data_IF_151414570444
#
_entry.id   IF_151414570444
#
_cell.length_a   1.000
_cell.length_b   1.000
_cell.length_c   1.000
_cell.angle_alpha   90.00
_cell.angle_beta   90.00
_cell.angle_gamma   90.00
#
_symmetry.space_group_name_H-M   'P 1'
#
loop_
_entity.id
_entity.type
_entity.pdbx_description
1 polymer ?
#
# COMPACT_ATOMS: atom_id res chain seq x y z
N UNK A 1 -33.48 -7.03 -72.34
CA UNK A 1 -33.14 -7.60 -72.33
C UNK A 1 -30.78 -7.31 -72.53
N UNK A 2 -30.61 -6.51 -71.44
CA UNK A 2 -30.32 -7.37 -70.47
C UNK A 2 -28.49 -6.38 -70.17
N UNK A 3 -28.52 -4.93 -70.11
CA UNK A 3 -27.81 -4.08 -69.83
C UNK A 3 -26.81 -3.90 -67.74
N UNK A 4 -27.03 -4.93 -67.64
CA UNK A 4 -27.20 -4.65 -66.11
C UNK A 4 -26.13 -5.48 -65.42
N UNK A 5 -25.31 -6.32 -66.30
CA UNK A 5 -24.60 -7.43 -65.57
C UNK A 5 -23.04 -7.44 -65.65
N UNK A 6 -22.64 -6.11 -66.54
CA UNK A 6 -20.83 -5.77 -66.53
C UNK A 6 -20.77 -5.06 -65.70
N UNK A 7 -20.83 -4.51 -64.16
CA UNK A 7 -20.28 -3.68 -63.30
C UNK A 7 -20.40 -4.45 -62.09
N UNK A 8 -20.19 -5.30 -61.86
CA UNK A 8 -19.90 -6.43 -60.18
C UNK A 8 -18.09 -5.66 -60.58
N UNK A 9 -17.40 -5.18 -60.19
CA UNK A 9 -16.02 -4.67 -60.23
C UNK A 9 -15.53 -5.04 -59.04
N UNK A 10 -14.93 -6.41 -58.99
CA UNK A 10 -13.91 -6.89 -57.68
C UNK A 10 -13.58 -6.10 -57.35
N UNK A 11 -14.10 -5.97 -55.49
CA UNK A 11 -13.31 -4.87 -54.99
C UNK A 11 -11.62 -6.01 -54.71
N UNK A 12 -10.91 -5.57 -54.91
CA UNK A 12 -9.37 -6.33 -54.72
C UNK A 12 -9.67 -6.52 -53.35
N UNK A 13 -9.66 -7.52 -52.65
CA UNK A 13 -9.54 -7.73 -51.29
C UNK A 13 -8.44 -7.38 -50.58
N UNK A 14 -7.97 -6.53 -49.90
CA UNK A 14 -6.41 -5.92 -49.75
C UNK A 14 -6.40 -7.22 -48.69
N UNK A 15 -5.86 -8.13 -49.07
CA UNK A 15 -4.99 -9.19 -48.14
C UNK A 15 -4.25 -7.98 -47.48
N UNK A 16 -5.02 -7.87 -45.85
CA UNK A 16 -3.71 -7.30 -44.71
C UNK A 16 -2.29 -8.34 -44.69
N UNK A 17 -1.32 -7.99 -44.83
CA UNK A 17 -0.06 -8.55 -45.33
C UNK A 17 0.35 -9.12 -43.11
N UNK A 18 0.77 -10.50 -43.29
CA UNK A 18 0.26 -10.39 -42.33
C UNK A 18 1.90 -10.15 -41.05
N UNK A 19 2.63 -9.21 -41.83
CA UNK A 19 3.84 -8.39 -41.13
C UNK A 19 3.12 -7.37 -40.64
N UNK A 20 1.78 -6.45 -41.28
CA UNK A 20 1.43 -5.62 -40.85
C UNK A 20 0.52 -5.79 -39.13
N UNK A 21 -0.15 -6.76 -39.30
CA UNK A 21 -0.89 -7.30 -38.32
C UNK A 21 -0.06 -7.75 -37.21
N UNK A 22 1.24 -8.60 -37.25
CA UNK A 22 2.54 -8.36 -36.53
C UNK A 22 2.85 -7.30 -35.95
N UNK A 23 3.03 -5.93 -36.21
CA UNK A 23 3.27 -4.83 -36.46
C UNK A 23 2.45 -4.02 -35.18
N UNK A 24 0.71 -4.22 -35.86
CA UNK A 24 0.27 -3.85 -34.87
C UNK A 24 -0.24 -4.09 -33.38
N UNK A 25 -0.41 -5.22 -33.89
CA UNK A 25 0.00 -6.12 -32.32
C UNK A 25 1.28 -6.30 -31.28
N UNK A 26 2.28 -5.40 -31.76
CA UNK A 26 3.59 -5.22 -31.50
C UNK A 26 3.50 -4.02 -30.87
N UNK A 27 2.81 -2.86 -31.45
CA UNK A 27 2.85 -1.24 -31.07
C UNK A 27 1.61 -1.70 -30.16
N UNK A 28 0.52 -2.11 -29.94
CA UNK A 28 -0.62 -2.33 -28.93
C UNK A 28 -0.06 -2.93 -27.68
N UNK A 29 0.49 -3.81 -27.68
CA UNK A 29 1.72 -4.45 -26.62
C UNK A 29 2.57 -3.82 -26.20
N UNK A 30 3.35 -2.72 -26.51
CA UNK A 30 4.10 -1.66 -26.20
C UNK A 30 3.38 -0.53 -25.58
N UNK A 31 2.23 -0.16 -26.15
CA UNK A 31 1.20 1.02 -25.23
C UNK A 31 0.91 0.86 -24.50
N UNK A 32 0.44 -0.67 -24.52
CA UNK A 32 -0.51 -1.36 -23.08
C UNK A 32 0.44 -1.28 -22.07
N UNK A 33 1.83 -2.11 -22.15
CA UNK A 33 2.82 -1.93 -21.33
C UNK A 33 3.44 -0.91 -20.81
N UNK A 34 3.93 0.22 -21.88
CA UNK A 34 4.19 1.56 -21.07
C UNK A 34 2.79 2.26 -20.28
N UNK A 35 1.95 2.03 -20.52
CA UNK A 35 0.36 2.52 -19.93
C UNK A 35 0.49 1.97 -18.97
N UNK A 36 0.64 0.59 -18.48
CA UNK A 36 0.93 -0.11 -17.15
C UNK A 36 2.13 0.51 -16.00
N UNK A 37 3.58 0.66 -16.96
CA UNK A 37 4.29 0.77 -16.49
C UNK A 37 4.69 2.23 -15.34
N UNK A 38 3.72 3.26 -16.45
CA UNK A 38 3.66 4.69 -16.10
C UNK A 38 2.44 5.17 -14.92
N UNK A 39 1.51 4.06 -14.83
CA UNK A 39 -0.05 4.58 -14.35
C UNK A 39 0.78 3.64 -12.86
N UNK A 40 1.66 3.04 -12.48
CA UNK A 40 2.21 2.11 -11.24
C UNK A 40 2.11 3.02 -10.25
N UNK A 41 3.14 4.07 -10.78
CA UNK A 41 3.24 4.85 -9.28
C UNK A 41 2.11 5.78 -9.30
N UNK A 42 1.44 6.13 -9.93
CA UNK A 42 -0.12 6.57 -9.59
C UNK A 42 -0.54 6.08 -8.70
N UNK A 43 -1.63 4.55 -8.99
CA UNK A 43 -1.50 3.85 -8.51
C UNK A 43 -1.21 3.44 -6.79
N UNK A 44 0.24 3.54 -6.93
CA UNK A 44 0.75 3.25 -5.59
C UNK A 44 0.51 4.35 -4.88
N UNK A 45 0.71 5.27 -5.05
CA UNK A 45 0.64 6.53 -4.52
C UNK A 45 -0.93 6.65 -3.63
N UNK A 46 -1.96 6.61 -4.98
CA UNK A 46 -3.31 6.84 -4.35
C UNK A 46 -3.74 5.81 -3.34
N UNK A 47 -3.31 4.38 -3.31
CA UNK A 47 -3.61 3.60 -2.66
C UNK A 47 -2.62 3.92 -0.69
N UNK A 48 -1.57 3.96 -1.32
CA UNK A 48 -0.90 4.92 0.04
C UNK A 48 -1.99 5.86 0.70
N UNK A 49 -2.21 6.93 0.09
CA UNK A 49 -3.37 8.26 0.46
C UNK A 49 -4.24 7.17 0.96
N UNK A 50 -4.92 6.60 0.11
CA UNK A 50 -6.11 5.37 0.61
C UNK A 50 -5.93 4.72 2.12
N UNK A 51 -4.72 4.15 2.27
CA UNK A 51 -4.54 3.65 3.81
C UNK A 51 -3.98 4.82 4.51
N UNK A 52 -3.50 5.72 4.56
CA UNK A 52 -3.43 6.73 5.59
C UNK A 52 -4.66 7.44 6.13
N UNK A 53 -5.68 7.46 4.93
CA UNK A 53 -6.85 8.09 5.73
C UNK A 53 -7.78 7.33 5.90
N UNK A 54 -7.27 5.68 5.92
CA UNK A 54 -8.40 4.52 6.94
C UNK A 54 -7.41 4.40 8.40
N UNK A 55 -6.19 4.38 8.39
CA UNK A 55 -5.25 4.52 9.63
C UNK A 55 -5.72 5.96 10.36
N UNK A 56 -5.82 7.18 10.07
CA UNK A 56 -6.21 8.30 10.08
C UNK A 56 -8.09 8.35 10.83
N UNK A 57 -8.84 7.55 10.55
CA UNK A 57 -10.17 7.31 11.13
C UNK A 57 -10.28 6.01 11.60
N UNK A 58 -9.42 5.36 12.30
CA UNK A 58 -8.91 4.91 13.38
C UNK A 58 -8.56 5.30 13.92
N UNK A 59 -7.29 6.04 13.96
CA UNK A 59 -6.44 6.54 15.08
C UNK A 59 -7.71 7.60 15.72
N UNK A 60 -8.20 8.75 15.29
CA UNK A 60 -9.37 9.29 15.97
C UNK A 60 -10.89 8.50 16.08
N UNK A 61 -10.71 7.59 15.87
CA UNK A 61 -12.20 6.45 16.36
C UNK A 61 -11.21 6.34 18.22
N UNK A 62 -10.11 5.35 17.70
CA UNK A 62 -9.23 5.16 18.99
C UNK A 62 -9.13 6.00 20.29
N UNK A 63 -8.46 7.55 19.86
CA UNK A 63 -8.18 8.52 20.49
C UNK A 63 -9.13 9.57 20.80
N UNK A 64 -10.56 9.49 20.83
CA UNK A 64 -11.37 10.14 20.56
C UNK A 64 -12.12 9.92 21.93
N UNK A 65 -12.48 8.82 22.05
CA UNK A 65 -13.32 8.30 22.59
C UNK A 65 -13.08 7.65 24.30
N UNK A 66 -13.20 8.03 25.34
CA UNK A 66 -12.90 8.37 26.62
C UNK A 66 -12.53 6.68 27.09
N UNK A 67 -13.31 5.65 26.42
CA UNK A 67 -13.28 4.07 27.33
C UNK A 67 -12.72 3.47 25.91
N UNK A 68 -11.59 4.11 24.53
CA UNK A 68 -11.34 3.16 23.84
C UNK A 68 -10.16 3.79 23.77
N UNK A 69 -8.64 3.23 23.84
CA UNK A 69 -7.48 3.37 24.08
C UNK A 69 -6.87 2.80 22.56
N UNK A 70 -5.97 3.48 22.20
CA UNK A 70 -5.10 2.58 21.12
C UNK A 70 -4.23 1.75 22.05
N UNK A 71 -4.48 0.08 22.40
CA UNK A 71 -3.39 -0.84 22.65
C UNK A 71 -2.43 -0.69 21.77
N UNK A 72 -1.44 -1.23 22.10
CA UNK A 72 -0.51 -1.89 21.73
C UNK A 72 0.56 -3.18 22.31
N UNK A 73 0.48 -3.76 22.07
CA UNK A 73 1.83 -5.06 22.58
C UNK A 73 3.03 -4.81 22.00
N UNK A 74 3.97 -4.39 23.01
CA UNK A 74 5.18 -4.31 23.06
C UNK A 74 5.81 -5.39 23.30
N UNK A 75 7.02 -5.79 23.39
CA UNK A 75 8.11 -6.66 23.98
C UNK A 75 7.07 -8.11 24.82
N UNK A 76 5.41 -8.53 24.57
CA UNK A 76 4.74 -9.21 25.53
C UNK A 76 3.89 -8.38 26.21
N UNK A 77 4.49 -6.97 26.77
CA UNK A 77 3.51 -5.98 27.34
C UNK A 77 2.34 -5.47 26.50
N UNK A 78 1.06 -5.16 26.81
CA UNK A 78 -0.32 -4.33 26.61
C UNK A 78 0.59 -2.94 27.27
N UNK A 79 0.06 -2.35 26.11
CA UNK A 79 0.53 -0.35 26.69
C UNK A 79 -0.88 0.19 26.41
N UNK A 80 -1.27 0.99 27.24
CA UNK A 80 -2.08 2.21 26.65
C UNK A 80 -1.69 3.40 25.84
N UNK A 81 -2.01 3.51 24.32
CA UNK A 81 -1.44 4.41 23.51
C UNK A 81 -1.63 6.24 23.95
N UNK A 82 -1.10 6.94 24.35
CA UNK A 82 -1.65 8.20 25.03
C UNK A 82 -2.10 9.16 23.69
N UNK A 83 -2.87 9.75 23.91
CA UNK A 83 -3.16 10.46 22.67
C UNK A 83 -2.42 11.30 21.79
N UNK A 84 -1.27 11.86 22.56
CA UNK A 84 -0.40 12.29 22.22
C UNK A 84 0.65 11.39 21.12
N UNK A 85 1.20 10.68 21.71
CA UNK A 85 1.97 8.93 21.15
C UNK A 85 1.20 8.60 20.06
N UNK A 86 0.23 8.09 20.16
CA UNK A 86 -1.01 7.58 19.10
C UNK A 86 -0.85 8.45 17.49
N UNK A 87 -1.09 10.06 17.74
CA UNK A 87 -1.03 11.26 16.73
C UNK A 87 0.76 11.17 16.48
N UNK A 88 1.63 11.62 16.75
CA UNK A 88 3.15 11.45 17.14
C UNK A 88 3.42 9.99 16.09
N UNK A 89 2.74 8.81 16.00
CA UNK A 89 3.61 7.78 15.21
C UNK A 89 2.21 7.88 13.71
N UNK A 90 1.33 8.48 13.77
CA UNK A 90 0.11 8.66 12.43
C UNK A 90 1.28 9.85 11.77
N UNK A 91 1.38 10.96 12.61
CA UNK A 91 2.69 11.58 11.77
C UNK A 91 3.41 11.37 10.99
N UNK A 92 4.48 10.23 11.64
CA UNK A 92 5.57 9.55 11.29
C UNK A 92 4.92 8.31 10.01
N UNK A 93 3.92 8.13 10.16
CA UNK A 93 3.74 7.28 8.80
C UNK A 93 3.08 8.18 7.82
N UNK A 94 2.26 8.99 7.84
CA UNK A 94 1.94 9.75 6.76
C UNK A 94 3.32 10.68 5.86
N UNK A 95 4.63 10.61 6.93
CA UNK A 95 5.60 11.44 5.80
C UNK A 95 6.52 10.50 5.43
N UNK A 96 6.37 9.28 5.20
CA UNK A 96 6.59 8.26 4.85
C UNK A 96 5.76 7.84 3.28
N UNK A 97 6.81 7.54 2.44
CA UNK A 97 6.71 6.20 1.30
C UNK A 97 6.59 5.45 1.50
N UNK A 98 5.84 4.53 0.61
CA UNK A 98 5.10 3.15 0.54
C UNK A 98 5.70 2.53 -0.53
N UNK A 99 6.59 1.40 0.07
CA UNK A 99 6.85 0.58 -1.25
C UNK A 99 5.76 -0.78 -0.92
N UNK A 100 4.37 -1.13 -1.92
CA UNK A 100 3.70 -2.45 -1.76
C UNK A 100 3.85 -3.64 -1.89
N UNK A 101 4.15 -4.23 -0.74
CA UNK A 101 4.85 -5.62 -0.61
C UNK A 101 4.12 -7.05 0.34
N UNK A 102 3.97 -7.72 -0.73
CA UNK A 102 3.34 -9.46 0.04
C UNK A 102 4.19 -9.66 1.15
N UNK A 103 5.06 -9.73 0.91
CA UNK A 103 6.17 -10.51 1.61
C UNK A 103 6.75 -9.89 3.22
N UNK A 104 5.83 -10.40 4.28
CA UNK A 104 5.70 -9.75 5.79
C UNK A 104 6.03 -10.60 6.34
N UNK A 105 7.14 -9.79 7.27
CA UNK A 105 8.39 -9.98 7.77
C UNK A 105 8.04 -11.47 8.96
N UNK A 106 8.82 -12.56 8.99
CA UNK A 106 8.54 -13.26 10.23
C UNK A 106 9.46 -12.72 11.49
N UNK A 107 8.91 -12.96 12.49
CA UNK A 107 8.98 -12.89 13.88
C UNK A 107 8.47 -11.96 14.75
N UNK A 108 8.71 -11.34 16.52
CA UNK A 108 8.11 -10.46 16.90
C UNK A 108 7.86 -9.03 16.58
N UNK A 109 6.96 -8.61 16.40
CA UNK A 109 6.78 -6.88 15.96
C UNK A 109 5.78 -6.25 16.77
N UNK A 110 5.60 -4.90 17.20
CA UNK A 110 4.45 -4.41 17.70
C UNK A 110 3.14 -4.28 16.79
N UNK A 111 2.28 -4.60 17.75
CA UNK A 111 0.77 -5.00 17.20
C UNK A 111 -0.62 -4.00 18.19
N UNK A 112 -1.01 -2.87 17.20
CA UNK A 112 -1.58 -1.87 17.78
C UNK A 112 -3.17 -2.39 17.33
N UNK A 113 -3.67 -2.35 18.37
CA UNK A 113 -5.23 -2.50 17.92
C UNK A 113 -6.04 -1.45 18.28
N UNK A 114 -6.90 -0.92 17.55
CA UNK A 114 -7.81 0.44 17.38
C UNK A 114 -8.94 0.43 18.18
N UNK A 115 -9.74 -1.02 18.54
CA UNK A 115 -11.10 -1.45 19.31
C UNK A 115 -11.89 -0.77 18.13
N UNK A 116 -11.73 -0.29 17.10
CA UNK A 116 -13.14 -0.53 15.79
C UNK A 116 -12.93 -1.40 15.25
N UNK A 117 -11.83 -2.43 15.42
CA UNK A 117 -11.56 -4.10 14.31
C UNK A 117 -10.56 -3.42 13.58
N UNK A 118 -9.71 -2.47 13.22
CA UNK A 118 -8.96 -2.31 12.75
C UNK A 118 -7.46 -2.72 13.54
N UNK A 119 -6.54 -3.30 13.01
CA UNK A 119 -5.38 -3.62 13.69
C UNK A 119 -3.97 -3.06 12.74
N UNK A 120 -3.00 -2.56 13.59
CA UNK A 120 -1.89 -2.46 12.60
C UNK A 120 -0.74 -3.37 13.11
N UNK A 121 -0.16 -3.75 12.08
CA UNK A 121 1.13 -4.42 12.84
C UNK A 121 2.61 -3.89 12.21
N UNK A 122 3.77 -3.61 12.75
CA UNK A 122 4.86 -3.23 12.84
C UNK A 122 5.67 -3.64 12.78
N UNK A 123 6.72 -3.84 11.93
CA UNK A 123 8.20 -4.95 12.25
C UNK A 123 9.46 -4.20 11.65
N UNK A 124 10.47 -4.56 12.03
CA UNK A 124 11.64 -4.09 11.52
C UNK A 124 12.22 -4.70 10.14
N UNK A 125 12.49 -4.02 9.22
CA UNK A 125 12.14 -4.71 7.70
C UNK A 125 13.96 -4.87 7.61
N UNK A 126 14.52 -5.59 6.84
CA UNK A 126 15.98 -5.74 6.17
C UNK A 126 15.61 -4.99 4.81
N UNK A 127 15.72 -3.82 4.48
CA UNK A 127 15.81 -3.74 3.02
C UNK A 127 16.44 -4.68 2.15
N UNK A 128 16.14 -4.35 0.72
CA UNK A 128 16.61 -5.29 -0.59
C UNK A 128 18.04 -4.79 -0.54
N UNK A 129 18.71 -5.72 -1.26
CA UNK A 129 20.02 -5.05 -1.39
C UNK A 129 20.18 -3.33 -2.55
N UNK A 130 20.81 -2.60 -2.03
CA UNK A 130 20.99 -1.21 -3.35
C UNK A 130 19.97 0.03 -3.09
N UNK A 131 19.09 -0.52 -1.42
CA UNK A 131 18.35 0.38 -0.73
C UNK A 131 19.39 1.30 -0.39
N UNK A 132 19.63 2.92 -0.20
CA UNK A 132 19.98 3.90 0.80
C UNK A 132 20.27 3.63 2.52
N UNK A 133 19.58 2.98 2.87
CA UNK A 133 19.62 1.94 4.03
C UNK A 133 19.56 0.61 4.16
N UNK A 134 20.26 0.08 5.22
CA UNK A 134 20.09 -1.29 5.39
C UNK A 134 18.81 -1.58 6.35
N UNK A 135 18.36 -0.96 6.92
CA UNK A 135 17.05 -1.37 7.82
C UNK A 135 15.84 -0.46 7.56
N UNK A 136 14.81 -0.73 7.28
CA UNK A 136 13.57 0.44 7.39
C UNK A 136 12.08 -0.33 8.45
N UNK A 137 10.94 -0.14 7.85
CA UNK A 137 9.62 -0.18 8.67
C UNK A 137 9.26 -0.95 7.75
N UNK A 138 8.38 -1.92 7.71
CA UNK A 138 7.70 -2.82 7.54
C UNK A 138 6.09 -2.38 8.51
N UNK A 139 5.34 -2.39 7.64
CA UNK A 139 3.61 -1.90 8.04
C UNK A 139 2.49 -2.67 7.57
N UNK A 140 1.83 -3.55 8.04
CA UNK A 140 0.59 -3.87 7.74
C UNK A 140 -0.64 -3.58 8.22
N UNK A 141 -1.42 -2.98 7.68
CA UNK A 141 -2.90 -2.35 8.45
C UNK A 141 -4.03 -3.40 7.75
N UNK A 142 -4.30 -3.47 8.71
CA UNK A 142 -5.95 -3.81 8.38
C UNK A 142 -7.14 -3.12 8.74
N UNK A 143 -8.18 -2.66 7.86
CA UNK A 143 -8.88 -1.67 8.48
C UNK A 143 -10.01 -2.60 8.91
N UNK A 144 -11.29 -2.21 9.69
CA UNK A 144 -12.57 -2.99 10.55
C UNK A 144 -13.30 -3.88 8.80
N UNK A 145 -13.03 -3.42 8.01
CA UNK A 145 -13.90 -4.22 7.14
C UNK A 145 -13.42 -4.94 6.44
N UNK A 146 -12.01 -5.33 7.08
CA UNK A 146 -10.69 -6.57 6.68
C UNK A 146 -10.09 -6.13 5.66
N UNK A 147 -9.98 -4.80 4.99
CA UNK A 147 -8.99 -4.79 4.00
C UNK A 147 -7.71 -4.59 4.48
N UNK A 148 -6.79 -5.31 3.80
CA UNK A 148 -5.33 -5.45 4.34
C UNK A 148 -4.09 -4.62 2.94
N UNK A 149 -3.79 -3.71 3.79
CA UNK A 149 -2.39 -2.93 3.25
C UNK A 149 -1.44 -3.66 3.99
N UNK A 150 -0.08 -3.85 2.61
CA UNK A 150 1.17 -4.33 3.19
C UNK A 150 1.91 -3.50 2.79
N UNK A 151 2.85 -2.34 3.08
CA UNK A 151 3.94 -1.98 2.58
C UNK A 151 5.47 -1.52 3.46
N UNK A 152 6.42 -1.83 2.83
CA UNK A 152 7.63 -1.04 3.53
C UNK A 152 7.95 0.42 3.22
N UNK A 153 8.71 0.84 4.52
CA UNK A 153 9.37 1.71 3.78
C UNK A 153 10.93 2.16 4.44
N UNK A 154 11.64 2.82 3.40
CA UNK A 154 13.09 2.53 3.57
C UNK A 154 13.77 4.37 4.27
N UNK A 155 12.47 5.14 4.71
CA UNK A 155 12.78 6.37 4.62
C UNK A 155 13.27 6.86 5.97
N UNK A 156 12.46 6.20 6.99
CA UNK A 156 13.23 5.96 8.62
C UNK A 156 12.73 4.60 9.13
N UNK A 157 13.56 4.40 10.23
CA UNK A 157 13.83 3.08 10.81
C UNK A 157 12.85 2.46 11.77
N UNK A 158 12.64 1.46 12.19
CA UNK A 158 11.15 0.99 12.71
C UNK A 158 11.91 1.38 14.68
N UNK A 159 12.60 1.42 14.72
CA UNK A 159 12.96 1.84 15.80
C UNK A 159 12.87 3.41 16.26
N UNK A 160 13.00 4.16 15.42
CA UNK A 160 12.87 5.66 15.36
C UNK A 160 10.97 6.07 15.05
N UNK A 161 10.35 5.24 14.41
CA UNK A 161 9.06 5.38 14.30
C UNK A 161 8.08 4.97 15.77
N UNK A 162 9.20 3.58 15.99
CA UNK A 162 8.15 2.79 17.34
C UNK A 162 8.63 3.83 18.40
N UNK A 163 9.50 4.92 18.98
CA UNK A 163 9.88 5.40 19.94
C UNK A 163 8.96 5.75 20.71
N UNK A 164 7.66 6.90 20.21
CA UNK A 164 6.57 6.87 21.03
C UNK A 164 6.15 5.83 21.48
N UNK A 165 5.62 4.60 21.14
CA UNK A 165 5.04 3.35 21.58
C UNK A 165 5.54 2.50 22.85
N UNK A 166 7.34 3.30 23.17
CA UNK A 166 7.74 2.87 24.55
C UNK A 166 6.84 2.77 25.01
N UNK A 167 7.02 1.40 26.32
CA UNK A 167 6.96 1.59 27.94
C UNK A 167 6.90 2.99 28.41
N UNK A 168 8.06 3.50 28.34
CA UNK A 168 8.35 4.83 29.22
C UNK A 168 7.61 5.82 29.00
N UNK A 169 6.55 5.85 27.94
CA UNK A 169 5.91 7.02 27.45
C UNK A 169 4.40 6.57 27.43
N UNK A 170 4.38 5.26 27.85
CA UNK A 170 2.97 4.50 28.00
C UNK A 170 2.48 3.81 29.21
N UNK A 171 1.60 4.26 30.03
CA UNK A 171 1.18 3.29 30.57
C UNK A 171 0.80 2.06 30.50
N UNK A 172 1.04 0.91 31.29
CA UNK A 172 1.01 -0.35 31.33
C UNK A 172 -0.86 -0.52 31.03
N UNK A 173 -1.28 -1.48 30.57
CA UNK A 173 -3.00 -1.52 30.18
C UNK A 173 -3.01 -2.27 31.65
N UNK A 174 -3.84 -2.39 32.33
CA UNK A 174 -4.63 -3.08 33.58
C UNK A 174 -5.71 -3.79 32.98
#
# INVERSE_FOLDING_TARGET
>A
MGLYDAVRKEQPRRRFHPLWAAALGFAVALVTGLGLVISKPQRDHDRFVQCMSEISSSTSYALARKHTSLQAQVDGQSLRITQENGYALYGKLFNMGAVFSRDVPKGGGIRLDYGDGAVMELWPYRLPAGSARSQGLFVRFRNPEGKVYSYYTDRDTFARVTECLSPEHNPAWD
#
